data_IF_795275689134
#
_entry.id   IF_795275689134
#
_cell.length_a   1.000
_cell.length_b   1.000
_cell.length_c   1.000
_cell.angle_alpha   90.00
_cell.angle_beta   90.00
_cell.angle_gamma   90.00
#
_symmetry.space_group_name_H-M   'P 1'
#
loop_
_entity.id
_entity.type
_entity.pdbx_description
1 polymer ?
#
# COMPACT_ATOMS: atom_id res chain seq x y z
N UNK A 1 11.87 15.56 31.68
CA UNK A 1 10.90 15.17 30.84
C UNK A 1 10.91 14.63 29.56
N UNK A 2 11.36 13.65 28.84
CA UNK A 2 10.98 13.99 27.13
C UNK A 2 9.95 14.05 26.74
N UNK A 3 9.81 15.14 25.41
CA UNK A 3 8.37 15.42 25.03
C UNK A 3 8.64 15.60 23.42
N UNK A 4 7.30 15.15 23.03
CA UNK A 4 7.66 15.09 21.22
C UNK A 4 6.36 16.20 20.77
N UNK A 5 6.66 17.04 20.06
CA UNK A 5 5.76 17.86 19.98
C UNK A 5 5.66 18.09 18.24
N UNK A 6 3.76 17.54 18.05
CA UNK A 6 3.51 17.46 16.75
C UNK A 6 3.19 18.69 16.14
N UNK A 7 3.59 19.40 14.98
CA UNK A 7 3.05 20.45 14.33
C UNK A 7 1.99 20.04 13.46
N UNK A 8 0.59 19.90 13.63
CA UNK A 8 -0.27 19.32 12.18
C UNK A 8 -0.20 20.36 11.17
N UNK A 9 -0.15 21.70 11.49
CA UNK A 9 -0.16 22.75 10.20
C UNK A 9 1.36 22.26 9.63
N UNK A 10 2.18 21.90 9.78
CA UNK A 10 3.57 21.91 9.21
C UNK A 10 3.12 20.36 8.39
N UNK A 11 2.25 19.16 8.98
CA UNK A 11 1.82 17.81 8.07
C UNK A 11 0.45 18.67 6.48
N UNK A 12 0.11 19.56 7.25
CA UNK A 12 -1.07 20.26 6.06
C UNK A 12 -0.44 21.00 5.20
N UNK A 13 0.42 21.74 5.38
CA UNK A 13 1.57 22.60 4.43
C UNK A 13 2.01 21.63 3.03
N UNK A 14 2.83 20.28 4.16
CA UNK A 14 3.32 19.35 2.74
C UNK A 14 1.99 18.46 2.64
N UNK A 15 1.03 17.99 2.91
CA UNK A 15 0.06 17.77 1.58
C UNK A 15 -0.45 18.48 0.81
N UNK A 16 -0.78 19.87 0.97
CA UNK A 16 -0.85 20.24 -0.32
C UNK A 16 0.32 21.12 -1.10
N UNK A 17 1.55 21.22 -0.61
CA UNK A 17 2.52 20.89 -1.31
C UNK A 17 3.09 20.06 -2.19
N UNK A 18 2.49 18.83 -2.00
CA UNK A 18 2.84 17.69 -2.95
C UNK A 18 1.68 17.67 -3.61
N UNK A 19 0.41 18.10 -3.23
CA UNK A 19 -0.93 17.86 -4.07
C UNK A 19 -0.78 18.36 -5.10
N UNK A 20 -0.22 20.12 -4.99
CA UNK A 20 -0.57 20.96 -5.85
C UNK A 20 0.93 20.68 -7.08
N UNK A 21 1.68 19.55 -6.93
CA UNK A 21 2.53 19.23 -7.79
C UNK A 21 2.29 18.08 -8.88
N UNK A 22 0.88 17.82 -8.27
CA UNK A 22 0.50 16.47 -8.84
C UNK A 22 -0.60 17.05 -9.69
N UNK A 23 -1.22 15.87 -11.01
CA UNK A 23 -2.20 15.60 -11.68
C UNK A 23 -3.63 15.90 -10.90
N UNK A 24 -4.91 16.27 -11.24
CA UNK A 24 -6.27 15.93 -10.22
C UNK A 24 -6.64 14.45 -9.93
N UNK A 25 -6.18 13.51 -11.39
CA UNK A 25 -6.47 12.41 -11.19
C UNK A 25 -5.61 11.36 -10.24
N UNK A 26 -4.13 11.80 -10.13
CA UNK A 26 -3.40 11.24 -8.98
C UNK A 26 -3.84 10.97 -7.78
N UNK A 27 -4.05 10.25 -7.11
CA UNK A 27 -4.34 9.61 -5.55
C UNK A 27 -3.17 9.39 -4.77
N UNK A 28 -2.96 10.04 -3.37
CA UNK A 28 -2.32 9.99 -2.94
C UNK A 28 -2.79 8.94 -0.91
N UNK A 29 -1.60 8.41 -1.43
CA UNK A 29 -1.64 7.65 -0.07
C UNK A 29 -0.46 8.11 0.87
N UNK A 30 -0.86 7.66 2.59
CA UNK A 30 -0.20 8.39 3.44
C UNK A 30 0.22 7.19 4.19
N UNK A 31 1.64 6.90 4.26
CA UNK A 31 2.23 6.14 4.85
C UNK A 31 2.71 6.37 6.50
N UNK A 32 2.11 5.74 7.47
CA UNK A 32 1.84 5.77 9.01
C UNK A 32 2.43 4.51 9.63
N UNK A 33 2.95 3.74 9.20
CA UNK A 33 3.92 2.66 9.20
C UNK A 33 4.81 3.14 10.57
N UNK A 34 4.83 2.08 12.25
CA UNK A 34 6.01 2.58 12.41
C UNK A 34 5.37 3.69 13.27
N UNK A 35 4.08 3.28 13.94
CA UNK A 35 3.53 4.67 14.75
C UNK A 35 4.27 5.92 13.78
N UNK A 36 3.59 6.36 12.67
CA UNK A 36 4.28 7.14 11.59
C UNK A 36 5.27 7.67 11.75
N UNK A 37 6.68 6.98 11.84
CA UNK A 37 7.68 7.05 12.01
C UNK A 37 8.15 7.53 13.22
N UNK A 38 7.22 7.10 14.24
CA UNK A 38 7.67 7.70 15.83
C UNK A 38 6.68 8.81 16.11
N UNK A 39 5.97 9.29 15.47
CA UNK A 39 5.21 10.77 15.59
C UNK A 39 3.81 10.21 16.26
N UNK A 40 2.69 9.84 15.83
CA UNK A 40 2.06 8.96 16.27
C UNK A 40 0.79 9.01 14.90
N UNK A 41 0.72 7.59 14.87
CA UNK A 41 -0.21 7.24 13.67
C UNK A 41 -1.39 7.49 13.51
N UNK A 42 -1.87 7.85 14.74
CA UNK A 42 -3.43 7.42 14.90
C UNK A 42 -3.59 9.48 14.95
N UNK A 43 -2.89 10.37 15.19
CA UNK A 43 -3.08 11.70 14.89
C UNK A 43 -2.36 12.15 13.32
N UNK A 44 -1.42 11.67 13.24
CA UNK A 44 -1.26 11.57 11.34
C UNK A 44 -2.50 11.34 10.65
N UNK A 45 -2.71 9.75 10.76
CA UNK A 45 -3.80 9.31 9.87
C UNK A 45 -5.17 10.19 9.97
N UNK A 46 -5.86 10.35 11.26
CA UNK A 46 -6.95 11.43 11.72
C UNK A 46 -7.04 12.85 10.28
N UNK A 47 -5.43 13.58 10.81
CA UNK A 47 -5.27 14.50 9.92
C UNK A 47 -5.37 14.25 8.30
N UNK A 48 -4.68 13.60 8.14
CA UNK A 48 -4.78 13.10 6.43
C UNK A 48 -5.90 12.93 6.18
N UNK A 49 -6.89 12.40 6.65
CA UNK A 49 -8.05 11.62 6.49
C UNK A 49 -8.63 12.66 6.22
N UNK A 50 -9.12 14.25 7.42
CA UNK A 50 -10.00 15.22 7.34
C UNK A 50 -8.91 16.32 5.97
N UNK A 51 -7.76 15.60 5.89
CA UNK A 51 -7.35 16.55 4.24
C UNK A 51 -7.84 15.99 3.18
N UNK A 52 -8.26 14.72 3.40
CA UNK A 52 -8.96 14.10 2.09
C UNK A 52 -8.26 13.10 1.41
N UNK A 53 -6.77 12.96 1.86
CA UNK A 53 -5.84 11.54 1.59
C UNK A 53 -7.29 10.69 0.97
N UNK A 54 -6.29 9.80 -0.02
CA UNK A 54 -7.45 8.95 -1.15
C UNK A 54 -6.83 7.31 0.09
N UNK A 55 -5.70 7.47 0.63
CA UNK A 55 -5.20 5.83 1.57
C UNK A 55 -4.63 6.43 1.98
N UNK A 56 -4.81 5.34 3.07
CA UNK A 56 -3.25 5.35 4.67
C UNK A 56 -2.73 3.56 4.20
N UNK A 57 -1.39 3.71 4.58
CA UNK A 57 -1.05 2.59 4.51
C UNK A 57 0.35 2.27 5.89
N UNK A 58 0.04 0.95 5.98
CA UNK A 58 0.94 0.69 7.25
C UNK A 58 1.62 -0.90 6.64
N UNK A 59 2.56 -1.24 7.54
CA UNK A 59 3.30 -2.15 7.55
C UNK A 59 2.65 -3.98 7.67
N UNK A 60 2.35 -3.60 8.91
CA UNK A 60 1.62 -5.08 9.72
C UNK A 60 -0.18 -4.68 9.60
N UNK A 61 -0.57 -5.77 9.37
CA UNK A 61 -1.87 -6.10 9.53
C UNK A 61 -3.14 -4.94 11.03
N UNK A 62 -1.95 -5.44 12.36
CA UNK A 62 -2.05 -4.93 13.47
C UNK A 62 -2.31 -3.27 13.90
N UNK A 63 -1.39 -2.80 12.89
CA UNK A 63 -1.30 -1.28 12.79
C UNK A 63 -2.73 -1.09 12.07
N UNK A 64 -3.28 -1.40 11.06
CA UNK A 64 -4.28 -1.55 10.54
C UNK A 64 -5.72 -1.81 11.52
N UNK A 65 -5.21 -2.45 11.94
CA UNK A 65 -6.40 -3.02 12.79
C UNK A 65 -6.53 -1.73 14.21
N UNK A 66 -5.59 -1.43 14.64
CA UNK A 66 -5.56 -0.16 15.53
C UNK A 66 -5.83 1.03 15.04
N UNK A 67 -6.16 1.62 13.94
CA UNK A 67 -6.80 3.11 13.11
C UNK A 67 -8.19 2.29 12.87
N UNK A 68 -8.39 1.68 12.44
CA UNK A 68 -9.84 1.09 12.06
C UNK A 68 -10.41 0.80 13.59
N UNK A 69 -10.20 0.17 14.36
CA UNK A 69 -10.38 0.77 15.57
C UNK A 69 -11.20 1.78 16.35
N UNK A 70 -10.11 2.95 15.73
CA UNK A 70 -10.18 4.50 16.21
C UNK A 70 -10.89 5.11 15.07
N UNK A 71 -11.75 4.47 13.96
CA UNK A 71 -12.62 5.02 13.54
C UNK A 71 -11.88 6.09 12.39
N UNK A 72 -10.37 5.15 11.91
CA UNK A 72 -10.00 5.52 10.61
C UNK A 72 -11.18 4.84 9.29
N UNK A 73 -11.53 5.68 8.60
CA UNK A 73 -12.72 5.13 7.43
C UNK A 73 -12.50 4.76 6.06
N UNK A 74 -11.19 5.71 5.78
CA UNK A 74 -11.01 5.91 4.27
C UNK A 74 -9.66 4.22 3.66
N UNK A 75 -9.87 3.83 3.04
CA UNK A 75 -9.06 2.17 2.64
C UNK A 75 -7.95 2.62 3.42
N UNK A 76 -7.34 1.55 4.10
CA UNK A 76 -5.86 0.86 4.40
C UNK A 76 -5.36 -0.16 3.88
N UNK A 77 -4.36 0.08 3.20
CA UNK A 77 -3.30 -0.32 2.75
C UNK A 77 -2.31 -1.59 3.74
N UNK A 78 -2.47 -2.79 4.01
CA UNK A 78 -1.65 -3.63 4.24
C UNK A 78 -0.23 -3.82 3.56
N UNK A 79 0.71 -3.44 3.70
CA UNK A 79 2.29 -3.46 3.13
C UNK A 79 3.00 -5.04 3.42
N UNK A 80 2.49 -5.76 4.68
CA UNK A 80 3.47 -6.90 4.62
C UNK A 80 2.41 -7.66 5.01
N UNK A 81 1.17 -8.31 4.65
CA UNK A 81 0.47 -8.84 5.32
C UNK A 81 0.88 -10.27 5.52
N UNK A 82 0.98 -11.01 6.81
CA UNK A 82 1.23 -12.06 7.27
C UNK A 82 0.19 -13.43 7.15
N UNK A 83 0.58 -14.75 6.99
CA UNK A 83 -0.33 -15.76 6.71
C UNK A 83 -1.73 -15.95 7.68
N UNK A 84 -0.95 -15.75 9.28
CA UNK A 84 -1.52 -15.75 10.29
C UNK A 84 -2.52 -14.61 10.85
N UNK A 85 -2.25 -13.69 9.88
CA UNK A 85 -3.01 -12.34 10.16
C UNK A 85 -4.41 -12.24 8.86
N UNK A 86 -4.31 -13.07 8.29
CA UNK A 86 -5.28 -12.78 6.68
C UNK A 86 -6.62 -12.91 7.34
N UNK A 87 -6.93 -13.65 8.36
CA UNK A 87 -8.30 -13.49 8.79
C UNK A 87 -8.82 -12.26 9.37
N UNK A 88 -7.52 -11.70 10.28
CA UNK A 88 -8.27 -10.14 10.72
C UNK A 88 -8.20 -9.31 9.76
N UNK A 89 -7.32 -9.22 8.76
CA UNK A 89 -6.89 -8.50 7.93
C UNK A 89 -8.47 -8.22 6.88
N UNK A 90 -8.93 -9.50 6.94
CA UNK A 90 -10.61 -9.93 6.26
C UNK A 90 -11.75 -8.54 7.28
N UNK A 91 -11.43 -9.31 8.37
CA UNK A 91 -12.33 -9.37 9.41
C UNK A 91 -12.42 -7.34 9.24
N UNK A 92 -11.12 -7.08 9.55
CA UNK A 92 -11.02 -5.48 9.51
C UNK A 92 -10.97 -4.56 8.28
N UNK A 93 -11.03 -5.27 6.92
CA UNK A 93 -11.49 -4.72 5.56
C UNK A 93 -10.26 -4.03 5.67
N UNK A 94 -9.20 -4.21 5.67
CA UNK A 94 -7.87 -3.76 5.28
C UNK A 94 -7.43 -4.72 3.78
N UNK A 95 -6.99 -3.74 3.15
CA UNK A 95 -6.19 -3.74 1.59
C UNK A 95 -5.43 -4.27 1.65
N UNK A 96 -4.94 -5.61 1.43
CA UNK A 96 -3.52 -6.25 1.58
C UNK A 96 -2.61 -6.19 0.43
N UNK A 97 -1.44 -6.11 0.39
CA UNK A 97 -0.44 -5.89 -0.34
C UNK A 97 -0.35 -7.03 -1.03
N UNK A 98 -0.28 -7.78 -2.00
CA UNK A 98 0.09 -9.36 -2.62
C UNK A 98 1.10 -9.41 -3.08
N UNK A 99 2.36 -9.69 -2.30
CA UNK A 99 3.81 -10.04 -2.82
C UNK A 99 4.71 -11.10 -3.12
N UNK A 100 3.76 -11.99 -2.99
CA UNK A 100 3.80 -13.43 -3.23
C UNK A 100 2.71 -14.66 -3.40
N UNK A 101 3.44 -16.12 -4.44
CA UNK A 101 2.23 -17.01 -4.90
C UNK A 101 1.59 -17.56 -3.76
N UNK A 102 2.18 -17.00 -2.46
CA UNK A 102 1.67 -18.00 -1.18
C UNK A 102 0.67 -16.90 -0.62
N UNK A 103 0.90 -16.07 -0.62
CA UNK A 103 -0.05 -14.70 0.01
C UNK A 103 -1.50 -14.86 -0.90
N UNK A 104 -1.11 -14.85 -2.21
CA UNK A 104 -1.61 -14.65 -3.00
C UNK A 104 -2.98 -16.31 -3.22
N UNK A 105 -2.92 -16.99 -2.98
CA UNK A 105 -3.37 -18.21 -2.58
C UNK A 105 -4.47 -18.29 -1.64
N UNK A 106 -3.56 -18.13 -0.29
CA UNK A 106 -4.11 -17.96 1.01
C UNK A 106 -5.03 -16.97 1.04
N UNK A 107 -5.36 -15.64 1.05
CA UNK A 107 -5.88 -14.73 1.12
C UNK A 107 -6.84 -15.21 0.04
N UNK A 108 -6.87 -15.84 -1.40
CA UNK A 108 -7.90 -16.19 -2.06
C UNK A 108 -8.90 -17.41 -1.73
N UNK A 109 -8.27 -18.06 -0.75
CA UNK A 109 -8.90 -19.24 -0.71
C UNK A 109 -9.97 -19.14 0.43
N UNK A 110 -9.17 -17.63 1.32
CA UNK A 110 -9.88 -17.17 2.36
C UNK A 110 -11.31 -16.60 1.94
N UNK A 111 -10.71 -16.12 0.75
CA UNK A 111 -12.48 -14.61 0.13
C UNK A 111 -13.09 -15.57 -0.30
N UNK A 112 -12.94 -16.85 -0.93
CA UNK A 112 -13.52 -17.92 -1.77
C UNK A 112 -14.64 -18.71 -0.61
N UNK A 113 -14.16 -18.87 0.71
CA UNK A 113 -14.57 -19.46 1.96
C UNK A 113 -15.40 -18.53 2.10
N UNK A 114 -15.24 -16.94 2.02
CA UNK A 114 -16.24 -16.62 2.78
C UNK A 114 -17.24 -15.84 1.32
N UNK A 115 -17.63 -16.53 0.44
CA UNK A 115 -18.46 -15.89 -1.02
C UNK A 115 -18.55 -14.88 -1.18
N UNK A 116 -17.09 -14.05 -0.58
CA UNK A 116 -16.92 -12.31 -0.99
C UNK A 116 -16.66 -12.08 -2.37
N UNK A 117 -17.34 -11.78 -3.43
CA UNK A 117 -16.70 -11.27 -4.62
C UNK A 117 -15.82 -9.98 -4.65
N UNK A 118 -15.15 -9.96 -5.69
CA UNK A 118 -14.04 -8.73 -5.71
C UNK A 118 -13.38 -8.23 -4.56
N UNK A 119 -12.58 -8.64 -3.35
CA UNK A 119 -12.52 -7.86 -2.77
C UNK A 119 -11.00 -7.66 -3.12
N UNK A 120 -10.82 -5.77 -2.35
CA UNK A 120 -9.74 -5.44 -3.18
C UNK A 120 -8.41 -5.69 -2.34
N UNK A 121 -7.07 -5.56 -3.57
CA UNK A 121 -6.14 -6.50 -3.34
C UNK A 121 -4.73 -4.93 -4.59
N UNK A 122 -3.55 -5.02 -3.63
CA UNK A 122 -2.60 -4.59 -4.40
C UNK A 122 -1.97 -5.33 -5.12
N UNK A 123 -1.27 -5.45 -6.04
CA UNK A 123 0.12 -6.39 -6.35
C UNK A 123 1.64 -5.33 -6.25
N UNK A 124 2.36 -5.86 -5.60
CA UNK A 124 3.64 -5.55 -5.45
C UNK A 124 4.55 -5.84 -6.23
N UNK A 125 5.35 -5.20 -6.44
CA UNK A 125 6.67 -5.81 -7.74
C UNK A 125 8.10 -5.68 -7.35
N UNK A 126 8.92 -6.30 -7.42
CA UNK A 126 10.17 -6.28 -7.10
C UNK A 126 10.50 -5.86 -8.28
N UNK A 127 11.56 -4.18 -8.61
CA UNK A 127 11.83 -3.59 -9.81
C UNK A 127 13.12 -3.66 -9.88
N UNK A 128 13.89 -3.74 -8.51
CA UNK A 128 15.40 -3.54 -7.92
C UNK A 128 15.93 -3.18 -7.14
N UNK A 129 14.53 -3.11 -5.71
CA UNK A 129 14.69 -2.88 -4.14
C UNK A 129 15.25 -4.21 -3.34
N UNK A 130 15.04 -5.05 -4.33
CA UNK A 130 15.28 -6.49 -3.60
C UNK A 130 14.75 -6.96 -2.26
N UNK A 131 13.62 -6.55 -1.99
CA UNK A 131 13.21 -6.49 -0.48
C UNK A 131 12.08 -7.84 -0.39
N UNK A 132 10.78 -7.46 -1.28
CA UNK A 132 9.64 -8.52 -0.95
C UNK A 132 9.26 -7.81 -2.73
N UNK A 133 7.50 -8.92 -2.85
CA UNK A 133 7.34 -8.53 -4.09
C UNK A 133 7.65 -9.44 -5.59
N UNK A 134 6.68 -9.75 -6.20
CA UNK A 134 7.07 -10.39 -7.42
C UNK A 134 8.00 -10.46 -8.54
N UNK A 135 8.91 -10.82 -9.64
CA UNK A 135 9.83 -10.60 -10.12
C UNK A 135 8.52 -10.38 -11.47
N UNK A 136 8.86 -9.39 -12.50
CA UNK A 136 8.55 -9.20 -13.98
C UNK A 136 8.07 -10.13 -14.43
N UNK A 137 9.05 -11.56 -14.62
CA UNK A 137 8.59 -13.25 -14.89
C UNK A 137 7.23 -13.57 -14.63
N UNK A 138 6.90 -13.23 -13.45
CA UNK A 138 5.83 -13.77 -12.75
C UNK A 138 4.71 -13.05 -13.43
N UNK A 139 4.88 -12.39 -13.44
CA UNK A 139 3.53 -11.57 -14.06
C UNK A 139 2.08 -12.05 -15.53
N UNK A 140 2.20 -12.97 -16.15
CA UNK A 140 1.60 -13.63 -16.91
C UNK A 140 0.57 -14.75 -15.69
N UNK A 141 1.67 -15.56 -14.82
CA UNK A 141 0.95 -16.10 -13.80
C UNK A 141 -0.07 -15.30 -12.55
N UNK A 142 0.13 -14.15 -12.50
CA UNK A 142 -0.14 -13.23 -11.54
C UNK A 142 -1.91 -13.00 -12.46
N UNK A 143 -1.86 -12.35 -13.54
CA UNK A 143 -2.92 -11.96 -14.59
C UNK A 143 -4.23 -13.22 -14.96
N UNK A 144 -3.20 -13.93 -15.24
CA UNK A 144 -4.33 -15.83 -15.33
C UNK A 144 -4.50 -15.88 -13.96
N UNK A 145 -4.24 -15.90 -12.63
CA UNK A 145 -4.74 -16.33 -11.56
C UNK A 145 -5.99 -14.84 -10.97
N UNK A 146 -5.53 -13.91 -11.22
CA UNK A 146 -6.27 -12.98 -10.95
C UNK A 146 -7.90 -12.97 -11.14
N UNK A 147 -7.68 -13.32 -12.72
CA UNK A 147 -9.02 -13.56 -14.06
C UNK A 147 -9.92 -14.51 -13.31
N UNK A 148 -9.51 -15.53 -12.59
CA UNK A 148 -10.06 -16.89 -11.85
C UNK A 148 -10.15 -16.67 -10.06
N UNK A 149 -9.94 -15.49 -10.05
CA UNK A 149 -10.06 -15.57 -8.43
C UNK A 149 -11.29 -14.52 -8.35
N UNK A 150 -11.77 -14.54 -6.77
CA UNK A 150 -12.40 -13.57 -6.11
C UNK A 150 -11.77 -12.49 -5.69
N UNK A 151 -10.81 -12.21 -6.28
CA UNK A 151 -10.12 -10.95 -6.11
C UNK A 151 -10.00 -9.78 -7.04
N UNK A 152 -10.14 -8.46 -6.18
CA UNK A 152 -10.18 -7.34 -7.50
C UNK A 152 -8.69 -6.39 -7.54
N UNK A 153 -8.43 -6.30 -8.48
CA UNK A 153 -7.00 -5.58 -8.51
C UNK A 153 -7.42 -3.97 -8.58
N UNK A 154 -6.94 -3.56 -7.44
CA UNK A 154 -6.77 -1.72 -7.26
C UNK A 154 -5.93 -1.10 -7.70
N UNK A 155 -4.58 -1.76 -7.75
CA UNK A 155 -3.39 -1.14 -7.82
C UNK A 155 -2.27 -2.05 -8.14
N UNK A 156 -1.34 -2.24 -9.49
CA UNK A 156 -0.24 -2.71 -9.33
C UNK A 156 1.10 -1.64 -8.58
N UNK A 157 2.16 -1.62 -7.91
CA UNK A 157 3.19 -0.90 -7.43
C UNK A 157 4.76 -1.69 -7.16
N UNK A 158 5.84 -0.86 -7.04
CA UNK A 158 6.34 -0.76 -6.83
C UNK A 158 7.68 0.12 -5.62
N UNK A 159 8.89 -0.12 -5.23
CA UNK A 159 8.81 0.55 -4.50
C UNK A 159 10.73 1.73 -4.84
N UNK A 160 11.28 2.24 -5.43
CA UNK A 160 12.18 2.99 -5.48
C UNK A 160 13.10 3.37 -4.54
N UNK A 161 14.19 2.44 -5.15
CA UNK A 161 15.78 2.65 -4.03
C UNK A 161 15.71 3.72 -3.18
N UNK A 162 16.14 5.21 -4.31
CA UNK A 162 16.82 6.36 -4.33
C UNK A 162 15.51 7.40 -4.64
N UNK A 163 14.21 7.68 -4.35
CA UNK A 163 13.75 8.16 -4.92
C UNK A 163 13.81 9.79 -4.40
N UNK A 164 14.45 10.07 -3.45
CA UNK A 164 14.94 11.64 -2.82
C UNK A 164 15.96 11.75 -3.85
N UNK A 165 16.68 11.27 -5.11
CA UNK A 165 17.56 12.43 -5.52
C UNK A 165 16.90 13.07 -6.51
N UNK A 166 17.35 13.77 -6.58
CA UNK A 166 17.18 15.51 -7.11
C UNK A 166 16.88 14.93 -8.82
N UNK A 167 17.88 14.30 -9.73
CA UNK A 167 17.82 13.63 -10.72
C UNK A 167 17.34 11.88 -10.63
N UNK A 168 16.68 11.02 -11.50
CA UNK A 168 16.39 9.92 -11.43
C UNK A 168 18.25 9.40 -11.94
N UNK A 169 18.59 8.21 -10.89
CA UNK A 169 19.77 7.75 -11.34
C UNK A 169 19.56 6.74 -12.25
N UNK A 170 20.44 6.04 -12.88
CA UNK A 170 20.40 4.72 -13.48
C UNK A 170 19.55 3.79 -12.99
N UNK A 171 19.81 3.66 -11.82
CA UNK A 171 19.33 2.95 -10.50
C UNK A 171 17.91 2.37 -11.18
N UNK A 172 17.11 4.08 -10.60
CA UNK A 172 15.83 4.66 -10.49
C UNK A 172 15.21 5.12 -11.98
N UNK A 173 16.19 5.10 -13.04
CA UNK A 173 15.73 4.85 -14.36
C UNK A 173 15.51 3.12 -15.20
N UNK A 174 16.35 2.33 -14.22
CA UNK A 174 15.94 0.86 -14.96
C UNK A 174 15.01 0.40 -14.04
N UNK A 175 15.00 1.09 -12.67
CA UNK A 175 13.15 0.55 -12.04
C UNK A 175 12.31 0.78 -12.34
N UNK A 176 12.26 2.20 -12.79
CA UNK A 176 11.12 2.74 -13.69
C UNK A 176 10.62 1.92 -14.82
N UNK A 177 11.47 1.85 -15.95
CA UNK A 177 11.38 0.93 -17.05
C UNK A 177 10.98 -0.73 -16.70
N UNK A 178 11.29 -1.45 -15.87
CA UNK A 178 10.89 -2.69 -15.47
C UNK A 178 9.71 -2.37 -15.03
N UNK A 179 9.02 -1.36 -14.54
CA UNK A 179 8.08 -1.20 -13.74
C UNK A 179 6.67 -0.90 -14.90
N UNK A 180 7.43 0.08 -16.12
CA UNK A 180 6.84 -0.02 -17.33
C UNK A 180 6.39 -1.12 -18.02
N UNK A 181 7.05 -1.40 -18.23
CA UNK A 181 7.16 -3.26 -18.82
C UNK A 181 6.29 -3.95 -18.09
N UNK A 182 5.72 -4.20 -16.70
CA UNK A 182 5.05 -4.50 -16.21
C UNK A 182 3.76 -4.09 -16.40
N UNK A 183 3.27 -3.19 -16.10
CA UNK A 183 1.91 -2.46 -16.17
C UNK A 183 1.32 -2.71 -17.67
N UNK A 184 1.90 -2.69 -18.52
CA UNK A 184 1.38 -2.88 -20.33
C UNK A 184 0.85 -4.21 -19.98
N UNK A 185 0.80 -5.20 -18.68
CA UNK A 185 0.48 -6.61 -19.16
C UNK A 185 -1.03 -6.25 -18.33
N UNK A 186 -1.67 -5.04 -17.64
CA UNK A 186 -2.85 -5.02 -16.77
C UNK A 186 -3.39 -4.28 -17.55
#
# INVERSE_FOLDING_TARGET
MNSLNIFLKNLDHNFYTIKSKLKNSTKLIGVVKANAYGSDSLIIAKRLESLGIDMIAVAYTSEGIYLKKNKINIPILVFYPQLESLKELYKYRLEPAIYSKLIFKKFNELIEEKSYKKYPIHIKYNTGLNRIGFSSNETTWIVKSLNKSSLALKSVYSHLSMSEEKKPSKISEKQINVFKNIIENY
#
